data_IF_440060422446
#
_entry.id   IF_440060422446
#
_cell.length_a   1.000
_cell.length_b   1.000
_cell.length_c   1.000
_cell.angle_alpha   90.00
_cell.angle_beta   90.00
_cell.angle_gamma   90.00
#
_symmetry.space_group_name_H-M   'P 1'
#
loop_
_entity.id
_entity.type
_entity.pdbx_description
1 polymer ?
#
# COMPACT_ATOMS: atom_id res chain seq x y z
N UNK A 1 -12.86 -1.59 11.09
CA UNK A 1 -11.53 -1.08 10.26
C UNK A 1 -11.50 -1.63 9.16
N UNK A 2 -11.47 -1.77 7.85
CA UNK A 2 -10.92 -1.99 7.11
C UNK A 2 -10.02 -1.29 5.84
N UNK A 3 -8.91 -1.65 6.10
CA UNK A 3 -7.59 -0.68 5.71
C UNK A 3 -7.47 -0.86 4.00
N UNK A 4 -8.08 -1.83 3.38
CA UNK A 4 -8.31 -2.19 2.27
C UNK A 4 -9.53 -1.79 1.55
N UNK A 5 -10.57 -1.25 1.80
CA UNK A 5 -11.64 -1.12 1.62
C UNK A 5 -11.82 -0.53 -0.13
N UNK A 6 -12.20 -1.10 -0.88
CA UNK A 6 -12.62 -0.49 -2.25
C UNK A 6 -12.90 1.31 -2.38
N UNK A 7 -13.74 1.51 -1.27
CA UNK A 7 -14.13 2.82 -1.35
C UNK A 7 -13.53 3.76 -0.36
N UNK A 8 -13.28 4.84 -0.82
CA UNK A 8 -12.20 5.86 0.32
C UNK A 8 -13.53 5.59 1.80
N UNK A 9 -12.79 6.31 2.64
CA UNK A 9 -13.73 6.43 3.94
C UNK A 9 -13.52 8.17 3.34
N UNK A 10 -14.71 8.79 4.30
CA UNK A 10 -15.28 10.19 4.26
C UNK A 10 -13.80 11.27 4.75
N UNK A 11 -13.14 10.58 5.68
CA UNK A 11 -12.31 11.26 6.47
C UNK A 11 -10.76 11.50 5.25
N UNK A 12 -10.81 10.48 4.35
CA UNK A 12 -9.89 10.34 3.80
C UNK A 12 -9.97 11.62 2.51
N UNK A 13 -10.94 12.14 2.33
CA UNK A 13 -11.19 13.43 1.87
C UNK A 13 -10.44 14.47 1.85
N UNK A 14 -10.45 15.16 3.77
CA UNK A 14 -10.06 15.90 4.04
C UNK A 14 -8.43 15.47 4.19
N UNK A 15 -7.97 14.91 4.01
CA UNK A 15 -6.08 14.31 4.20
C UNK A 15 -5.08 15.17 3.92
N UNK A 16 -4.56 15.59 4.35
CA UNK A 16 -3.49 16.40 3.74
C UNK A 16 -1.86 15.70 3.59
N UNK A 17 -1.35 15.80 2.47
CA UNK A 17 0.54 15.30 2.52
C UNK A 17 0.97 16.06 3.78
N UNK A 18 1.75 14.56 4.20
CA UNK A 18 2.68 14.72 5.21
C UNK A 18 3.92 14.59 5.03
N UNK A 19 4.91 15.70 5.40
CA UNK A 19 6.18 16.16 4.49
C UNK A 19 7.31 14.65 5.11
N UNK A 20 6.96 14.77 6.77
CA UNK A 20 7.08 13.79 7.35
C UNK A 20 6.48 12.50 7.29
N UNK A 21 7.20 11.10 7.78
CA UNK A 21 6.20 9.76 8.06
C UNK A 21 5.02 10.02 9.46
N UNK A 22 5.01 11.20 9.64
CA UNK A 22 3.99 11.05 11.31
C UNK A 22 2.78 12.46 10.80
N UNK A 23 2.16 12.45 12.18
CA UNK A 23 0.68 13.60 11.57
C UNK A 23 1.48 14.93 11.52
N UNK A 24 0.80 15.59 10.62
CA UNK A 24 1.24 16.83 10.86
C UNK A 24 0.97 18.13 11.81
N UNK A 25 0.01 17.72 12.12
CA UNK A 25 -0.33 18.82 13.56
C UNK A 25 0.41 18.28 15.03
N UNK A 26 -0.04 16.70 15.57
CA UNK A 26 0.59 16.33 16.47
C UNK A 26 2.23 15.35 16.31
N UNK A 27 2.41 15.38 15.71
CA UNK A 27 3.35 14.45 15.44
C UNK A 27 3.08 12.99 16.13
N UNK A 28 2.25 12.51 16.01
CA UNK A 28 2.08 10.68 16.51
C UNK A 28 2.49 10.07 15.33
N UNK A 29 2.97 9.20 15.50
CA UNK A 29 3.41 8.03 14.32
C UNK A 29 2.40 7.50 13.92
N UNK A 30 3.05 6.84 12.43
CA UNK A 30 1.20 6.31 11.87
C UNK A 30 1.26 5.05 12.52
N UNK A 31 1.80 4.92 13.32
CA UNK A 31 0.79 3.60 14.41
C UNK A 31 0.24 3.66 15.14
N UNK A 32 0.37 5.23 15.76
CA UNK A 32 -1.30 5.98 16.49
C UNK A 32 -2.14 6.16 15.81
N UNK A 33 -2.33 5.65 14.57
CA UNK A 33 -3.26 6.29 13.74
C UNK A 33 -4.44 5.63 14.55
N UNK A 34 -6.11 6.01 14.62
CA UNK A 34 -7.08 5.64 14.71
C UNK A 34 -7.63 4.69 13.42
N UNK A 35 -7.64 4.93 12.33
CA UNK A 35 -7.88 4.58 11.26
C UNK A 35 -6.52 4.80 10.27
N UNK A 36 -6.89 4.28 9.17
CA UNK A 36 -5.96 3.47 8.25
C UNK A 36 -6.79 3.40 6.21
N UNK A 37 -6.22 3.71 5.31
CA UNK A 37 -6.53 3.56 3.94
C UNK A 37 -5.90 3.34 3.27
N UNK A 38 -5.81 2.27 2.44
CA UNK A 38 -4.72 2.50 1.19
C UNK A 38 -5.48 2.33 0.10
N UNK A 39 -5.14 2.92 -0.98
CA UNK A 39 -5.74 3.42 -2.26
C UNK A 39 -5.02 2.77 -3.38
N UNK A 40 -5.38 1.41 -3.24
CA UNK A 40 -5.11 1.06 -4.48
C UNK A 40 -5.30 0.89 -5.48
N UNK A 41 -6.38 1.85 -6.19
CA UNK A 41 -6.97 2.10 -7.57
C UNK A 41 -5.46 3.15 -8.21
N UNK A 42 -5.05 3.59 -7.79
CA UNK A 42 -3.78 5.03 -8.36
C UNK A 42 -2.65 4.74 -7.62
N UNK A 43 -1.89 3.62 -7.89
CA UNK A 43 -0.16 3.59 -7.68
C UNK A 43 0.34 4.39 -8.71
N UNK A 44 1.71 4.96 -7.99
CA UNK A 44 2.26 5.39 -9.00
C UNK A 44 3.45 5.02 -9.14
N UNK A 45 4.16 5.12 -10.61
CA UNK A 45 5.91 4.07 -10.56
C UNK A 45 6.85 5.62 -10.15
N UNK A 46 7.54 4.88 -9.58
CA UNK A 46 8.74 6.25 -9.97
C UNK A 46 9.59 5.86 -10.99
N UNK A 47 10.71 6.63 -10.91
CA UNK A 47 11.87 6.45 -12.48
C UNK A 47 12.41 5.13 -12.10
N UNK A 48 12.58 4.16 -10.76
CA UNK A 48 13.10 3.09 -11.18
C UNK A 48 11.77 1.68 -11.25
N UNK A 49 10.79 1.91 -11.67
CA UNK A 49 9.83 1.17 -11.76
C UNK A 49 9.26 0.68 -10.53
N UNK A 50 9.30 1.13 -9.90
CA UNK A 50 8.94 0.68 -8.39
C UNK A 50 7.29 1.29 -7.84
N UNK A 51 6.57 0.23 -7.21
CA UNK A 51 5.45 1.20 -7.82
C UNK A 51 5.20 1.50 -6.42
N UNK A 52 4.81 3.02 -5.82
CA UNK A 52 4.50 3.29 -4.74
C UNK A 52 3.00 3.55 -4.83
N UNK A 53 2.24 3.47 -3.61
CA UNK A 53 0.38 3.34 -2.65
C UNK A 53 0.23 4.70 -1.95
N UNK A 54 -0.59 5.20 -2.33
CA UNK A 54 -1.03 6.61 -1.39
C UNK A 54 -1.81 5.68 -0.13
N UNK A 55 -0.80 5.77 1.25
CA UNK A 55 -1.23 5.25 2.47
C UNK A 55 -2.44 6.39 3.26
N UNK A 56 -3.31 6.61 3.75
CA UNK A 56 -4.26 7.40 4.68
C UNK A 56 -4.14 6.98 5.89
N UNK A 57 -4.16 7.93 7.15
CA UNK A 57 -4.12 8.19 8.15
C UNK A 57 -5.07 8.88 9.01
N UNK A 58 -5.83 8.68 9.47
CA UNK A 58 -6.54 9.32 10.75
C UNK A 58 -6.39 9.44 11.60
N UNK A 59 -5.04 10.52 12.44
CA UNK A 59 -4.65 10.47 13.76
C UNK A 59 -5.74 10.56 14.73
N UNK A 60 -5.61 10.31 16.04
CA UNK A 60 -5.84 10.16 17.15
C UNK A 60 -6.38 11.79 17.40
N UNK A 61 -5.60 12.95 17.38
CA UNK A 61 -5.96 14.12 17.39
C UNK A 61 -6.95 14.54 16.10
N UNK A 62 -7.25 13.66 15.61
CA UNK A 62 -8.59 14.02 14.57
C UNK A 62 -8.29 14.93 13.24
N UNK A 63 -6.39 14.82 12.96
CA UNK A 63 -6.44 15.20 11.72
C UNK A 63 -5.81 14.19 10.59
N UNK A 64 -6.48 14.33 9.32
CA UNK A 64 -6.16 12.92 8.57
C UNK A 64 -5.36 13.45 7.53
N UNK A 65 -4.59 12.34 7.36
CA UNK A 65 -2.90 12.65 6.85
C UNK A 65 -3.03 11.79 5.84
N UNK A 66 -1.46 11.99 4.26
CA UNK A 66 -1.12 11.03 3.84
C UNK A 66 -0.17 10.48 3.33
N UNK A 67 0.80 9.56 2.96
CA UNK A 67 1.99 9.58 2.50
C UNK A 67 2.07 8.38 1.89
N UNK A 68 3.21 8.24 1.25
CA UNK A 68 3.45 7.59 -0.16
C UNK A 68 4.66 6.26 0.83
N UNK A 69 3.62 5.28 0.45
CA UNK A 69 4.17 4.04 1.22
C UNK A 69 4.74 3.63 -0.35
N UNK A 70 6.35 2.51 -0.39
CA UNK A 70 6.78 1.80 -0.87
C UNK A 70 6.22 0.77 -0.75
N UNK A 71 6.25 -0.30 -2.31
CA UNK A 71 6.09 -1.39 -1.96
C UNK A 71 7.31 -2.05 -0.56
N UNK A 72 6.81 -2.95 -0.61
CA UNK A 72 8.11 -3.98 0.73
C UNK A 72 8.79 -4.57 -0.07
N UNK A 73 10.25 -4.24 0.03
CA UNK A 73 11.10 -5.40 -0.61
C UNK A 73 10.94 -6.99 -0.32
N UNK A 74 10.91 -7.50 -1.94
CA UNK A 74 10.51 -8.80 -1.37
C UNK A 74 11.03 -9.87 -0.57
N UNK A 75 10.03 -9.72 0.76
CA UNK A 75 9.99 -10.84 1.44
C UNK A 75 9.83 -11.92 1.07
N UNK A 76 9.91 -12.95 1.94
CA UNK A 76 9.60 -14.54 1.78
C UNK A 76 8.07 -14.72 1.68
N UNK A 77 6.96 -14.07 2.13
CA UNK A 77 5.72 -13.50 1.75
C UNK A 77 5.80 -13.23 0.14
N UNK A 78 6.55 -12.62 -0.33
CA UNK A 78 5.82 -11.99 -1.46
C UNK A 78 6.67 -12.70 -2.88
N UNK A 79 6.95 -14.23 -2.84
CA UNK A 79 7.58 -15.14 -3.88
C UNK A 79 6.42 -14.79 -5.00
N UNK A 80 6.52 -14.67 -6.36
CA UNK A 80 6.36 -15.38 -7.61
C UNK A 80 5.68 -16.23 -7.19
N UNK A 81 4.08 -16.96 -7.08
CA UNK A 81 4.22 -18.42 -7.30
C UNK A 81 4.41 -18.66 -8.22
N UNK A 82 5.50 -19.74 -8.57
CA UNK A 82 6.12 -20.68 -9.14
C UNK A 82 5.71 -21.97 -9.38
N UNK A 83 4.84 -21.58 -9.99
CA UNK A 83 3.39 -23.26 -10.41
C UNK A 83 3.08 -22.87 -11.80
N UNK A 84 3.63 -22.67 -12.66
CA UNK A 84 4.01 -23.05 -13.89
C UNK A 84 5.08 -24.19 -14.50
N UNK A 85 5.49 -25.02 -13.51
CA UNK A 85 6.02 -26.41 -14.33
C UNK A 85 5.28 -26.36 -15.57
N UNK A 86 5.67 -26.34 -16.51
CA UNK A 86 5.59 -26.30 -17.92
C UNK A 86 6.22 -28.33 -17.77
N UNK A 87 4.83 -29.43 -17.28
CA UNK A 87 5.22 -30.47 -17.54
C UNK A 87 5.85 -30.81 -19.43
N UNK A 88 6.88 -30.99 -19.57
CA UNK A 88 7.08 -31.58 -20.56
C UNK A 88 6.64 -33.28 -20.96
N UNK A 89 5.22 -33.04 -21.70
CA UNK A 89 4.87 -34.53 -21.28
C UNK A 89 6.07 -35.49 -22.43
N UNK A 90 6.29 -36.33 -22.32
CA UNK A 90 7.70 -37.26 -23.45
C UNK A 90 6.49 -38.48 -24.26
N UNK A 91 5.57 -37.62 -25.09
CA UNK A 91 5.62 -38.33 -26.58
C UNK A 91 5.05 -37.94 -27.46
N UNK A 92 5.76 -37.57 -28.39
CA UNK A 92 5.78 -37.95 -29.66
C UNK A 92 7.11 -38.02 -30.60
N UNK A 93 7.08 -39.39 -30.75
CA UNK A 93 8.16 -39.58 -31.93
C UNK A 93 7.89 -41.72 -31.90
N UNK A 94 7.27 -41.88 -32.91
CA UNK A 94 6.89 -43.01 -33.40
C UNK A 94 7.99 -43.32 -34.40
#
# INVERSE_FOLDING_TARGET
MDAFAPVPPDWAEAAVHAWEFSCPTCRATAGEATEVWLNRRSPVFTEDYRRKWQMFYLCHCGAAWWGWSNEQPPSELNKPDTSATFQNDPLDDL
#
